data_IF_141224815111
#
_entry.id   IF_141224815111
#
_cell.length_a   1.000
_cell.length_b   1.000
_cell.length_c   1.000
_cell.angle_alpha   90.00
_cell.angle_beta   90.00
_cell.angle_gamma   90.00
#
_symmetry.space_group_name_H-M   'P 1'
#
loop_
_entity.id
_entity.type
_entity.pdbx_description
1 polymer ?
#
# COMPACT_ATOMS: atom_id res chain seq x y z
N UNK A 1 -8.15 7.80 -3.96
CA UNK A 1 -8.19 6.86 -3.02
C UNK A 1 -6.78 5.71 -3.22
N UNK A 2 -6.15 5.69 -2.75
CA UNK A 2 -4.87 4.68 -2.37
C UNK A 2 -4.56 3.88 -1.34
N UNK A 3 -4.11 3.09 -1.76
CA UNK A 3 -3.72 1.80 -0.79
C UNK A 3 -2.42 2.11 0.22
N UNK A 4 -2.18 1.78 1.08
CA UNK A 4 -1.39 1.42 1.96
C UNK A 4 -0.68 0.29 2.80
N UNK A 5 0.49 0.02 2.84
CA UNK A 5 0.62 -1.61 3.33
C UNK A 5 1.16 -0.44 5.24
N UNK A 6 0.89 -2.08 5.96
CA UNK A 6 1.12 -2.01 6.90
C UNK A 6 1.43 -3.30 7.84
N UNK A 7 2.41 -2.89 8.68
CA UNK A 7 3.20 -3.76 9.80
C UNK A 7 2.60 -4.22 10.99
N UNK A 8 2.51 -5.02 11.25
CA UNK A 8 2.18 -6.01 12.90
C UNK A 8 3.30 -6.59 13.36
N UNK A 9 3.81 -5.96 14.74
CA UNK A 9 4.85 -6.55 15.42
C UNK A 9 4.42 -7.90 16.47
N UNK A 10 4.92 -8.70 16.41
CA UNK A 10 4.63 -9.46 17.32
C UNK A 10 5.21 -9.54 18.66
N UNK A 11 4.25 -9.02 19.64
CA UNK A 11 5.12 -8.69 21.13
C UNK A 11 6.09 -9.58 21.56
N UNK A 12 5.96 -10.97 21.86
CA UNK A 12 6.88 -11.84 21.97
C UNK A 12 7.91 -12.20 21.62
N UNK A 13 7.94 -12.34 19.62
CA UNK A 13 9.04 -13.02 18.97
C UNK A 13 10.35 -11.87 18.25
N UNK A 14 9.20 -10.43 18.36
CA UNK A 14 9.55 -9.26 17.19
C UNK A 14 9.48 -9.68 16.67
N UNK A 15 9.07 -10.37 15.13
CA UNK A 15 8.57 -11.07 13.84
C UNK A 15 7.89 -9.73 13.87
N UNK A 16 7.50 -9.11 12.01
CA UNK A 16 6.83 -8.48 11.59
C UNK A 16 5.91 -9.42 10.70
N UNK A 17 4.94 -8.95 10.84
CA UNK A 17 3.68 -9.52 9.81
C UNK A 17 3.33 -8.49 9.01
N UNK A 18 2.75 -8.77 8.01
CA UNK A 18 2.27 -7.86 7.02
C UNK A 18 0.54 -7.81 7.66
N UNK A 19 0.31 -6.69 7.84
CA UNK A 19 -0.60 -5.62 8.35
C UNK A 19 -1.93 -5.73 7.75
N UNK A 20 -2.84 -5.23 8.13
CA UNK A 20 -4.06 -4.82 7.08
C UNK A 20 -3.96 -3.84 6.18
N UNK A 21 -4.11 -3.91 4.74
CA UNK A 21 -4.03 -2.61 3.87
C UNK A 21 -5.06 -1.60 4.63
N UNK A 22 -4.53 0.11 4.47
CA UNK A 22 -5.40 0.99 4.47
C UNK A 22 -5.85 1.23 3.67
N UNK A 23 -7.14 2.01 2.96
CA UNK A 23 -7.74 2.58 1.92
C UNK A 23 -7.81 4.34 2.28
N UNK A 24 -7.00 5.51 1.96
CA UNK A 24 -7.30 6.13 2.21
C UNK A 24 -6.83 7.21 0.73
N UNK A 25 -7.43 8.87 1.25
CA UNK A 25 -7.20 9.50 0.05
C UNK A 25 -5.94 10.18 0.37
N UNK A 26 -5.08 10.20 1.19
CA UNK A 26 -3.80 10.99 1.77
C UNK A 26 -3.15 10.29 2.54
N UNK A 27 -1.75 10.59 2.38
CA UNK A 27 -0.39 10.12 3.58
C UNK A 27 -1.24 10.04 4.87
N UNK A 28 -1.65 11.84 5.45
CA UNK A 28 -1.91 12.20 6.43
C UNK A 28 -3.08 10.97 6.92
N UNK A 29 -3.63 10.56 6.15
CA UNK A 29 -5.06 10.18 6.50
C UNK A 29 -5.15 8.40 7.01
N UNK A 30 -4.41 7.63 6.08
CA UNK A 30 -3.48 7.12 6.45
C UNK A 30 -2.55 6.75 7.72
N UNK A 31 -1.81 7.56 7.97
CA UNK A 31 -0.99 7.73 9.16
C UNK A 31 -1.75 7.93 10.64
N UNK A 32 -3.08 8.43 10.53
CA UNK A 32 -4.10 8.49 11.31
C UNK A 32 -4.98 7.34 11.49
N UNK A 33 -5.03 6.62 10.45
CA UNK A 33 -5.96 5.12 10.98
C UNK A 33 -4.69 4.26 11.23
N UNK A 34 -3.71 4.13 10.86
CA UNK A 34 -2.68 3.08 11.25
C UNK A 34 -2.22 3.87 12.68
N UNK A 35 -2.48 4.93 13.30
CA UNK A 35 -2.38 5.11 14.54
C UNK A 35 -2.89 4.71 15.78
N UNK A 36 -4.15 4.79 15.17
CA UNK A 36 -5.85 4.07 16.24
C UNK A 36 -5.41 3.21 16.22
N UNK A 37 -4.95 1.77 15.01
CA UNK A 37 -5.35 0.91 15.07
C UNK A 37 -3.74 -0.17 15.48
N UNK A 38 -3.03 1.05 16.34
CA UNK A 38 -1.64 0.49 16.49
C UNK A 38 -0.70 0.00 15.43
N UNK A 39 -1.26 0.24 14.37
CA UNK A 39 -0.17 -0.33 12.79
C UNK A 39 1.08 0.50 12.47
N UNK A 40 1.18 -0.15 11.81
CA UNK A 40 2.90 0.29 11.55
C UNK A 40 2.50 0.78 10.05
N UNK A 41 2.56 1.83 9.66
CA UNK A 41 2.64 2.41 8.67
C UNK A 41 3.73 1.84 7.40
N UNK A 42 3.78 1.07 6.14
CA UNK A 42 4.99 1.00 5.49
C UNK A 42 5.41 1.76 4.36
N UNK A 43 4.10 2.14 3.58
CA UNK A 43 4.32 3.16 2.98
C UNK A 43 3.01 3.08 1.70
N UNK A 44 2.99 3.44 0.24
CA UNK A 44 1.54 3.79 -0.57
C UNK A 44 2.26 2.31 -1.85
N UNK A 45 1.14 1.98 -1.91
CA UNK A 45 1.35 0.59 -2.78
C UNK A 45 1.34 1.89 -4.04
N UNK A 46 2.01 1.80 -5.05
CA UNK A 46 1.69 1.79 -6.44
C UNK A 46 2.07 0.57 -7.69
N UNK A 47 0.73 1.04 -8.47
CA UNK A 47 1.16 -0.11 -9.68
C UNK A 47 2.34 -0.14 -10.39
N UNK A 48 2.65 -1.01 -10.85
CA UNK A 48 3.82 -1.61 -11.61
C UNK A 48 3.19 -1.21 -13.22
N UNK A 49 3.43 -0.01 -13.68
CA UNK A 49 3.65 0.35 -15.09
C UNK A 49 4.34 -0.33 -15.65
N UNK A 50 4.22 -1.62 -16.75
CA UNK A 50 5.48 -1.70 -17.32
C UNK A 50 4.86 -0.72 -18.72
N UNK A 51 5.59 -0.25 -19.50
CA UNK A 51 5.41 0.59 -20.86
C UNK A 51 4.70 -0.36 -21.84
N UNK A 52 3.21 -0.91 -21.95
CA UNK A 52 2.11 -1.60 -22.53
C UNK A 52 3.07 -0.97 -24.01
N UNK A 53 3.19 -1.67 -25.40
CA UNK A 53 3.63 -1.65 -26.19
C UNK A 53 2.61 -0.57 -26.84
N UNK A 54 2.75 0.31 -27.49
CA UNK A 54 2.42 1.10 -28.31
C UNK A 54 0.84 0.26 -29.46
N UNK A 55 -0.49 0.09 -28.47
CA UNK A 55 -1.35 -0.57 -29.63
C UNK A 55 -1.34 -0.97 -30.73
N UNK A 56 -0.56 -1.67 -31.69
CA UNK A 56 -0.10 -1.86 -33.15
C UNK A 56 -1.15 -1.36 -33.90
N UNK A 57 -1.15 -0.45 -34.80
CA UNK A 57 -2.15 0.50 -35.46
C UNK A 57 -2.20 -0.63 -36.62
N UNK A 58 -3.29 -1.03 -36.25
CA UNK A 58 -4.03 -2.60 -37.55
C UNK A 58 -4.62 -0.90 -38.41
N UNK A 59 -3.43 -0.74 -39.53
CA UNK A 59 -4.05 -0.25 -40.45
C UNK A 59 -4.67 -1.24 -41.83
N UNK A 60 -5.82 -1.17 -42.02
CA UNK A 60 -6.74 -1.53 -42.90
C UNK A 60 -6.43 -0.99 -43.97
#
# INVERSE_FOLDING_TARGET
MRIFLTEITDPLDNKKFIGPYIRAESLAEAEKIAYEYELILVGELHELRTEEEEPKKVIH
#
